data_IF_675219552356
#
_entry.id   IF_675219552356
#
_cell.length_a   1.000
_cell.length_b   1.000
_cell.length_c   1.000
_cell.angle_alpha   90.00
_cell.angle_beta   90.00
_cell.angle_gamma   90.00
#
_symmetry.space_group_name_H-M   'P 1'
#
loop_
_entity.id
_entity.type
_entity.pdbx_description
1 polymer ?
#
# COMPACT_ATOMS: atom_id res chain seq x y z
N UNK A 1 10.63 -24.82 -23.90
CA UNK A 1 11.40 -24.42 -23.50
C UNK A 1 11.89 -25.12 -22.93
N UNK A 2 13.44 -25.28 -23.08
CA UNK A 2 14.35 -25.98 -22.21
C UNK A 2 14.43 -24.85 -21.16
N UNK A 3 14.53 -25.04 -19.95
CA UNK A 3 14.80 -24.85 -18.62
C UNK A 3 16.50 -24.94 -18.41
N UNK A 4 17.08 -23.64 -18.85
CA UNK A 4 18.47 -23.68 -18.87
C UNK A 4 18.85 -23.51 -17.40
N UNK A 5 20.11 -24.73 -17.37
CA UNK A 5 20.78 -25.39 -15.88
C UNK A 5 21.37 -24.22 -15.52
N UNK A 6 20.62 -24.16 -14.08
CA UNK A 6 21.94 -22.80 -13.51
C UNK A 6 22.77 -23.06 -13.49
N UNK A 7 23.57 -21.75 -13.93
CA UNK A 7 25.12 -21.69 -13.47
C UNK A 7 25.56 -21.52 -12.10
N UNK A 8 26.42 -22.38 -11.88
CA UNK A 8 26.56 -22.58 -10.02
C UNK A 8 27.26 -20.95 -9.73
N UNK A 9 26.92 -20.27 -8.99
CA UNK A 9 26.90 -18.90 -8.56
C UNK A 9 26.60 -17.69 -9.20
N UNK A 10 25.95 -18.07 -10.07
CA UNK A 10 24.94 -16.47 -10.91
C UNK A 10 23.68 -16.43 -10.59
N UNK A 11 23.31 -17.50 -9.44
CA UNK A 11 21.43 -17.58 -9.24
C UNK A 11 21.86 -17.12 -7.52
N UNK A 12 20.92 -16.30 -7.31
CA UNK A 12 21.03 -15.79 -5.88
C UNK A 12 19.04 -16.15 -5.26
N UNK A 13 19.07 -16.53 -3.75
CA UNK A 13 17.21 -17.00 -3.35
C UNK A 13 17.25 -15.59 -2.96
N UNK A 14 16.20 -14.79 -4.14
CA UNK A 14 15.54 -13.70 -3.54
C UNK A 14 14.27 -13.67 -2.81
N UNK A 15 13.91 -13.47 -1.68
CA UNK A 15 13.32 -13.45 -0.26
C UNK A 15 12.02 -12.42 -1.49
N UNK A 16 10.43 -12.88 -0.94
CA UNK A 16 9.45 -12.24 -1.90
C UNK A 16 9.10 -10.54 -0.55
N UNK A 17 9.52 -11.18 0.60
CA UNK A 17 9.84 -9.62 1.37
C UNK A 17 10.12 -8.47 0.52
N UNK A 18 10.83 -8.74 -0.41
CA UNK A 18 11.74 -7.67 -1.53
C UNK A 18 11.42 -7.05 -2.60
N UNK A 19 10.04 -8.11 -2.66
CA UNK A 19 9.47 -7.73 -4.26
C UNK A 19 8.04 -7.53 -3.77
N UNK A 20 7.26 -8.03 -3.08
CA UNK A 20 5.66 -8.01 -2.61
C UNK A 20 5.51 -6.81 -1.66
N UNK A 21 4.44 -6.03 -1.68
CA UNK A 21 4.20 -4.92 -1.72
C UNK A 21 3.80 -5.74 0.35
N UNK A 22 4.46 -4.39 1.20
CA UNK A 22 3.99 -4.42 2.75
C UNK A 22 2.99 -3.97 3.11
N UNK A 23 1.89 -4.75 3.47
CA UNK A 23 0.49 -4.91 3.53
C UNK A 23 0.05 -5.25 5.37
N UNK A 24 -0.57 -3.98 5.93
CA UNK A 24 -0.50 -4.05 7.14
C UNK A 24 -2.42 -4.63 7.73
N UNK A 25 -2.55 -5.45 7.63
CA UNK A 25 -4.23 -6.43 8.03
C UNK A 25 -4.57 -6.29 6.24
N UNK A 26 -4.25 -6.59 5.23
CA UNK A 26 -4.52 -6.36 3.57
C UNK A 26 -4.66 -5.18 3.40
N UNK A 27 -4.49 -4.22 3.67
CA UNK A 27 -4.22 -2.70 3.56
C UNK A 27 -2.77 -2.36 3.23
N UNK A 28 -2.41 -1.90 2.36
CA UNK A 28 -0.90 -0.69 1.81
C UNK A 28 -0.91 -0.29 3.46
N UNK A 29 0.75 -0.31 3.60
CA UNK A 29 1.13 0.38 5.29
C UNK A 29 0.50 1.96 4.85
N UNK A 30 0.81 2.46 3.78
CA UNK A 30 0.74 3.82 3.93
C UNK A 30 -0.38 4.58 3.74
N UNK A 31 -1.60 3.61 3.51
CA UNK A 31 -2.93 4.41 3.64
C UNK A 31 -3.35 3.57 5.04
N UNK A 32 -3.25 2.74 5.64
CA UNK A 32 -3.46 2.25 6.80
C UNK A 32 -3.01 3.16 8.28
N UNK A 33 -1.60 4.03 7.91
CA UNK A 33 -1.24 4.86 8.82
C UNK A 33 -1.77 6.17 8.83
N UNK A 34 -2.14 6.61 7.53
CA UNK A 34 -2.38 8.03 6.93
C UNK A 34 -4.02 8.03 7.56
N UNK A 35 -5.01 6.76 7.36
CA UNK A 35 -6.60 6.47 7.50
C UNK A 35 -6.52 6.76 9.67
N UNK A 36 -5.63 5.79 10.01
CA UNK A 36 -5.49 5.99 11.26
C UNK A 36 -5.54 6.81 11.92
N UNK A 37 -4.14 7.95 11.62
CA UNK A 37 -3.88 9.15 12.08
C UNK A 37 -4.88 10.00 12.03
N UNK A 38 -5.43 10.10 10.48
CA UNK A 38 -6.58 11.23 10.56
C UNK A 38 -7.98 10.75 11.04
N UNK A 39 -8.47 9.56 11.48
CA UNK A 39 -9.09 9.21 12.43
C UNK A 39 -9.02 9.12 14.25
N UNK A 40 -7.18 8.93 14.24
CA UNK A 40 -7.09 9.72 15.34
C UNK A 40 -7.09 11.37 15.79
N UNK A 41 -6.41 12.04 14.94
CA UNK A 41 -6.75 13.25 14.92
C UNK A 41 -8.36 14.21 15.41
N UNK A 42 -9.55 13.43 14.15
CA UNK A 42 -10.77 13.27 14.96
C UNK A 42 -11.37 12.66 15.99
N UNK A 43 -11.10 11.82 16.46
CA UNK A 43 -12.06 11.21 17.58
C UNK A 43 -10.56 11.47 18.58
N UNK A 44 -9.96 11.85 18.58
CA UNK A 44 -9.09 11.98 20.00
C UNK A 44 -9.57 13.84 20.34
N UNK A 45 -8.59 14.45 19.22
CA UNK A 45 -8.37 15.89 18.88
C UNK A 45 -9.77 16.75 19.32
N UNK A 46 -10.62 16.11 18.42
CA UNK A 46 -12.30 16.69 18.61
C UNK A 46 -12.98 15.76 19.64
N UNK A 47 -12.93 15.39 20.27
CA UNK A 47 -13.37 14.10 21.29
C UNK A 47 -14.40 13.80 20.41
N UNK A 48 -14.67 13.52 18.99
CA UNK A 48 -15.34 13.25 18.13
C UNK A 48 -15.30 11.39 18.45
N UNK A 49 -15.41 10.37 19.08
CA UNK A 49 -14.79 9.63 19.05
C UNK A 49 -15.33 8.54 18.32
N UNK A 50 -16.70 8.43 18.21
CA UNK A 50 -17.54 8.31 17.16
C UNK A 50 -17.38 7.82 15.83
N UNK A 51 -17.26 9.57 15.33
CA UNK A 51 -17.20 9.60 13.99
C UNK A 51 -15.44 9.52 13.33
N UNK A 52 -14.57 9.85 14.75
CA UNK A 52 -13.50 8.78 14.09
C UNK A 52 -12.92 7.74 14.14
N UNK A 53 -13.56 6.95 14.47
CA UNK A 53 -14.00 5.28 14.86
C UNK A 53 -14.82 4.86 13.13
N UNK A 54 -16.07 5.79 12.78
CA UNK A 54 -16.55 5.33 11.63
C UNK A 54 -15.67 5.77 10.81
N UNK A 55 -14.70 7.15 10.41
CA UNK A 55 -13.89 6.93 9.66
C UNK A 55 -12.62 6.03 9.69
N UNK A 56 -12.33 5.53 10.47
CA UNK A 56 -11.53 4.31 10.85
C UNK A 56 -11.56 3.24 10.05
N UNK A 57 -12.54 2.98 9.93
CA UNK A 57 -13.31 1.45 9.67
C UNK A 57 -13.64 1.65 8.38
N UNK A 58 -14.32 2.62 7.60
CA UNK A 58 -14.26 2.82 6.14
C UNK A 58 -13.32 3.46 5.50
N UNK A 59 -12.53 3.94 6.19
CA UNK A 59 -10.91 4.34 5.28
C UNK A 59 -10.40 3.04 5.72
N UNK A 60 -10.06 2.15 6.25
CA UNK A 60 -9.19 0.92 6.35
C UNK A 60 -10.02 -0.17 5.42
N UNK A 61 -11.16 -0.25 5.42
CA UNK A 61 -11.97 -1.09 4.74
C UNK A 61 -11.71 -0.86 2.88
N UNK A 62 -12.08 0.55 2.73
CA UNK A 62 -11.48 1.00 1.55
C UNK A 62 -10.44 1.12 1.41
N UNK A 63 -9.43 1.06 2.22
CA UNK A 63 -7.72 0.64 1.83
C UNK A 63 -7.28 -1.66 1.57
N UNK A 64 -7.93 -1.84 2.43
CA UNK A 64 -8.26 -3.67 2.13
C UNK A 64 -9.03 -3.71 0.81
N UNK A 65 -10.24 -3.04 0.30
CA UNK A 65 -10.50 -3.47 -1.02
C UNK A 65 -9.64 -2.86 -2.13
N UNK A 66 -8.99 -1.97 -1.95
CA UNK A 66 -7.97 -1.41 -2.89
C UNK A 66 -6.47 -1.87 -3.05
N UNK A 67 -5.92 -2.69 -2.02
CA UNK A 67 -4.74 -3.69 -2.12
C UNK A 67 -5.29 -4.77 -2.36
N UNK A 68 -6.54 -5.49 -2.50
CA UNK A 68 -7.27 -6.95 -3.02
C UNK A 68 -7.63 -6.65 -4.55
N UNK A 69 -7.37 -5.11 -5.41
CA UNK A 69 -7.64 -4.83 -6.56
C UNK A 69 -6.21 -4.93 -7.08
N UNK A 70 -5.70 -4.04 -6.35
CA UNK A 70 -4.21 -3.66 -6.95
C UNK A 70 -3.43 -3.59 -5.94
N UNK A 71 -2.13 -4.12 -5.62
CA UNK A 71 -1.53 -4.39 -4.42
C UNK A 71 -0.80 -2.48 -4.83
N UNK A 72 -0.24 -2.21 -6.12
CA UNK A 72 0.57 -1.15 -6.58
C UNK A 72 0.11 0.03 -6.82
N UNK A 73 -1.28 -0.05 -6.85
CA UNK A 73 -1.98 1.42 -7.15
C UNK A 73 -1.55 2.77 -6.46
N UNK A 74 -0.96 2.58 -5.45
CA UNK A 74 -0.49 3.66 -4.07
C UNK A 74 0.90 4.47 -4.85
N UNK A 75 1.61 3.46 -5.22
CA UNK A 75 2.73 3.69 -5.98
C UNK A 75 2.14 4.31 -7.70
N UNK A 76 1.55 3.93 -8.35
CA UNK A 76 0.90 4.57 -9.38
C UNK A 76 0.47 5.95 -9.30
N UNK A 77 -0.51 6.06 -8.39
CA UNK A 77 -0.55 7.15 -7.93
C UNK A 77 0.01 8.36 -7.38
N UNK A 78 0.96 8.13 -6.75
CA UNK A 78 2.07 8.97 -6.31
C UNK A 78 2.75 8.96 -7.53
N UNK A 79 3.24 7.92 -8.66
CA UNK A 79 4.13 8.57 -9.80
C UNK A 79 3.08 9.63 -10.58
N UNK A 80 1.64 9.14 -10.74
CA UNK A 80 1.24 10.19 -11.70
C UNK A 80 0.79 11.32 -10.71
N UNK A 81 0.97 11.81 -9.61
CA UNK A 81 1.29 12.78 -8.86
C UNK A 81 2.49 13.66 -9.00
N UNK A 82 3.53 12.83 -8.92
CA UNK A 82 4.78 13.48 -9.28
C UNK A 82 5.39 13.39 -10.81
N UNK A 83 5.02 13.04 -11.66
CA UNK A 83 5.16 13.34 -13.02
C UNK A 83 4.00 13.86 -14.04
N UNK A 84 4.90 14.83 -14.53
CA UNK A 84 3.68 15.62 -15.26
C UNK A 84 3.93 14.98 -16.32
N UNK A 85 2.25 14.71 -16.73
CA UNK A 85 1.50 13.67 -18.07
C UNK A 85 2.47 14.04 -18.82
N UNK A 86 3.32 15.01 -18.86
CA UNK A 86 3.96 14.90 -20.58
C UNK A 86 5.17 14.12 -20.02
N UNK A 87 5.67 13.74 -19.12
CA UNK A 87 6.95 12.74 -19.18
C UNK A 87 6.68 11.32 -19.49
N UNK A 88 6.40 10.80 -20.61
CA UNK A 88 5.91 9.21 -20.81
C UNK A 88 7.09 8.43 -20.80
N UNK A 89 7.14 7.25 -20.17
CA UNK A 89 8.17 6.33 -20.49
C UNK A 89 8.56 5.41 -21.56
#
# INVERSE_FOLDING_TARGET
MEASEPIAGFSAPVHRALTEPILLGGAPRALAIVNGTLAGAIGLGLRLWIAGLVIWAIGHALSVWAARRDPQFVDVARRHLRYPTWMQP
#
